data_IF_001908264893
#
_entry.id   IF_001908264893
#
_cell.length_a   1.000
_cell.length_b   1.000
_cell.length_c   1.000
_cell.angle_alpha   90.00
_cell.angle_beta   90.00
_cell.angle_gamma   90.00
#
_symmetry.space_group_name_H-M   'P 1'
#
loop_
_entity.id
_entity.type
_entity.pdbx_description
1 polymer ?
#
# COMPACT_ATOMS: atom_id res chain seq x y z
N UNK A 1 -11.19 -2.59 13.80
CA UNK A 1 -9.34 -2.20 13.50
C UNK A 1 -9.19 -2.83 12.37
N UNK A 2 -9.01 -1.54 11.44
CA UNK A 2 -8.86 -1.31 10.12
C UNK A 2 -7.35 -2.23 9.31
N UNK A 3 -7.36 -3.01 9.37
CA UNK A 3 -5.93 -3.91 8.90
C UNK A 3 -6.02 -4.45 7.53
N UNK A 4 -4.76 -3.67 6.92
CA UNK A 4 -3.75 -3.79 5.82
C UNK A 4 -3.05 -4.89 5.87
N UNK A 5 -3.55 -5.97 4.62
CA UNK A 5 -2.72 -7.31 4.39
C UNK A 5 -2.27 -7.18 3.80
N UNK A 6 -0.48 -7.38 3.64
CA UNK A 6 0.92 -7.45 2.70
C UNK A 6 0.73 -9.10 2.25
N UNK A 7 0.64 -9.16 0.90
CA UNK A 7 0.91 -10.37 0.86
C UNK A 7 1.94 -10.88 0.03
N UNK A 8 3.10 -11.46 0.36
CA UNK A 8 4.38 -12.06 -0.20
C UNK A 8 4.25 -12.92 -1.37
N UNK A 9 3.70 -12.93 -2.54
CA UNK A 9 3.43 -14.07 -3.00
C UNK A 9 4.84 -14.50 -4.40
N UNK A 10 4.82 -16.12 -4.21
CA UNK A 10 5.98 -16.25 -5.09
C UNK A 10 5.85 -15.58 -7.18
N UNK A 11 4.68 -15.59 -7.65
CA UNK A 11 4.45 -14.76 -8.27
C UNK A 11 3.00 -14.72 -9.62
N UNK A 12 3.35 -13.87 -10.71
CA UNK A 12 2.19 -13.78 -11.50
C UNK A 12 1.76 -14.85 -12.67
N UNK A 13 1.17 -15.64 -12.78
CA UNK A 13 0.80 -15.77 -14.36
C UNK A 13 -0.38 -14.19 -14.92
N UNK A 14 0.50 -13.41 -15.60
CA UNK A 14 -0.20 -12.95 -16.46
C UNK A 14 -0.35 -11.14 -15.39
N UNK A 15 0.89 -10.60 -15.09
CA UNK A 15 0.81 -9.20 -15.20
C UNK A 15 2.17 -8.42 -16.16
N UNK A 16 1.71 -7.04 -16.53
CA UNK A 16 3.02 -6.15 -17.55
C UNK A 16 3.72 -6.12 -16.70
N UNK A 17 5.01 -6.71 -17.17
CA UNK A 17 6.59 -6.40 -16.61
C UNK A 17 6.80 -5.51 -15.69
N UNK A 18 6.01 -4.18 -15.66
CA UNK A 18 6.52 -3.04 -14.47
C UNK A 18 5.51 -3.04 -13.66
N UNK A 19 5.07 -4.12 -12.93
CA UNK A 19 4.18 -4.01 -11.90
C UNK A 19 4.64 -4.70 -10.75
N UNK A 20 5.39 -4.30 -10.05
CA UNK A 20 6.20 -5.20 -8.62
C UNK A 20 4.87 -5.60 -7.03
N UNK A 21 3.87 -5.03 -7.76
CA UNK A 21 2.78 -5.74 -6.62
C UNK A 21 1.29 -4.86 -7.32
N UNK A 22 0.48 -5.43 -6.65
CA UNK A 22 -0.55 -5.00 -6.53
C UNK A 22 -1.66 -4.18 -5.55
N UNK A 23 -2.04 -3.34 -5.30
CA UNK A 23 -3.35 -2.64 -4.07
C UNK A 23 -4.38 -2.78 -4.69
N UNK A 24 -5.58 -3.52 -4.22
CA UNK A 24 -6.44 -3.67 -4.12
C UNK A 24 -7.56 -3.25 -2.97
N UNK A 25 -8.68 -1.91 -3.99
CA UNK A 25 -9.35 -1.30 -2.78
C UNK A 25 -11.11 -1.81 -2.79
N UNK A 26 -11.28 -1.64 -1.73
CA UNK A 26 -12.81 -1.94 -1.52
C UNK A 26 -13.60 -1.01 -2.32
N UNK A 27 -14.89 -0.91 -2.80
CA UNK A 27 -16.15 -0.13 -3.22
C UNK A 27 -15.74 1.20 -2.93
N UNK A 28 -15.45 1.11 -1.32
CA UNK A 28 -15.26 2.99 -0.86
C UNK A 28 -13.93 3.32 -0.87
N UNK A 29 -13.26 2.81 -1.55
CA UNK A 29 -12.03 2.74 -1.88
C UNK A 29 -10.86 2.76 -0.90
N UNK A 30 -11.25 2.22 0.19
CA UNK A 30 -10.38 1.41 0.78
C UNK A 30 -9.63 0.03 0.72
N UNK A 31 -8.23 0.30 0.60
CA UNK A 31 -7.49 -0.65 0.24
C UNK A 31 -7.36 -1.44 1.51
N UNK A 32 -7.48 -2.54 1.66
CA UNK A 32 -7.59 -3.87 2.28
C UNK A 32 -6.27 -4.80 2.28
N UNK A 33 -6.13 -5.03 0.99
CA UNK A 33 -4.95 -6.09 0.58
C UNK A 33 -3.88 -6.08 -0.01
N UNK A 34 -2.79 -6.02 -0.49
CA UNK A 34 -1.78 -5.76 -1.51
C UNK A 34 -0.46 -6.76 -1.38
N UNK A 35 -0.51 -7.50 -2.79
CA UNK A 35 0.31 -8.64 -3.20
C UNK A 35 1.52 -7.62 -3.53
N UNK A 36 2.65 -8.60 -3.56
CA UNK A 36 4.21 -8.24 -3.76
C UNK A 36 4.31 -9.76 -4.21
N UNK A 37 5.01 -9.09 -5.33
CA UNK A 37 5.40 -10.34 -6.26
C UNK A 37 6.98 -10.27 -6.12
N UNK A 38 7.35 -11.93 -5.12
CA UNK A 38 8.60 -12.19 -5.04
C UNK A 38 10.01 -12.60 -6.61
N UNK A 39 9.10 -12.94 -7.22
CA UNK A 39 10.00 -13.40 -8.58
C UNK A 39 10.64 -11.85 -9.07
N UNK A 40 9.89 -11.00 -9.25
CA UNK A 40 9.92 -9.77 -9.92
C UNK A 40 11.09 -9.22 -8.94
N UNK A 41 11.24 -9.47 -7.21
CA UNK A 41 12.57 -8.95 -6.42
C UNK A 41 13.29 -9.43 -6.83
N UNK A 42 13.78 -10.55 -7.74
CA UNK A 42 14.61 -11.31 -7.86
C UNK A 42 15.12 -11.06 -9.30
N UNK A 43 14.25 -10.49 -10.29
CA UNK A 43 14.85 -9.41 -11.65
C UNK A 43 16.12 -8.20 -10.85
N UNK A 44 15.07 -7.27 -10.18
CA UNK A 44 15.87 -6.37 -9.66
C UNK A 44 16.88 -6.55 -8.90
N UNK A 45 17.31 -7.46 -8.01
CA UNK A 45 18.38 -7.66 -7.45
C UNK A 45 19.67 -7.93 -8.76
N UNK A 46 18.98 -9.23 -10.00
CA UNK A 46 20.53 -8.87 -10.33
C UNK A 46 20.69 -7.81 -11.14
N UNK A 47 19.83 -6.86 -11.61
CA UNK A 47 19.79 -5.84 -12.53
C UNK A 47 20.72 -4.62 -11.67
N UNK A 48 20.32 -4.38 -10.34
CA UNK A 48 21.07 -3.43 -9.84
C UNK A 48 21.64 -3.52 -8.24
N UNK A 49 21.84 -4.90 -8.21
CA UNK A 49 23.29 -4.91 -7.25
C UNK A 49 22.57 -4.59 -5.74
N UNK A 50 21.35 -4.29 -5.52
CA UNK A 50 20.99 -4.15 -4.07
C UNK A 50 20.31 -5.31 -3.39
N UNK A 51 20.75 -5.36 -1.58
CA UNK A 51 19.80 -6.22 -1.29
C UNK A 51 18.42 -6.85 -1.19
N UNK A 52 18.07 -7.42 -1.74
CA UNK A 52 16.53 -8.13 -1.79
C UNK A 52 15.52 -7.79 -0.94
N UNK A 53 16.18 -7.96 0.17
CA UNK A 53 15.58 -7.14 1.62
C UNK A 53 14.84 -5.51 1.56
N UNK A 54 15.98 -5.00 0.74
CA UNK A 54 15.67 -3.32 1.01
C UNK A 54 15.20 -3.15 0.14
N UNK A 55 15.04 -3.56 -1.25
CA UNK A 55 14.02 -3.95 -2.48
C UNK A 55 12.66 -4.36 -2.26
N UNK A 56 12.25 -5.59 -1.29
CA UNK A 56 11.10 -5.85 -0.68
C UNK A 56 10.78 -4.70 0.29
N UNK A 57 11.22 -3.95 0.84
CA UNK A 57 10.81 -2.94 2.16
C UNK A 57 10.48 -2.03 1.36
N UNK A 58 11.05 -1.88 0.24
CA UNK A 58 10.66 -0.45 -0.53
C UNK A 58 9.34 -0.72 -1.34
N UNK A 59 9.43 -1.90 -1.75
CA UNK A 59 7.91 -2.36 -3.17
C UNK A 59 6.80 -2.61 -1.89
N UNK A 60 6.97 -3.01 -0.77
CA UNK A 60 5.90 -3.05 0.53
C UNK A 60 5.55 -1.42 0.33
N UNK A 61 6.33 -0.68 0.70
CA UNK A 61 6.15 0.39 1.19
C UNK A 61 5.15 1.65 -0.09
N UNK A 62 5.54 1.00 -1.16
CA UNK A 62 5.15 1.51 -2.38
C UNK A 62 3.88 0.89 -2.54
N UNK A 63 3.17 -0.10 -2.44
CA UNK A 63 2.28 -0.77 -2.61
C UNK A 63 1.30 -0.27 -1.40
N UNK A 64 1.87 -0.14 -0.18
CA UNK A 64 1.13 0.65 0.88
C UNK A 64 0.35 2.13 0.63
N UNK A 65 1.56 2.54 -0.20
CA UNK A 65 1.70 3.92 -0.49
C UNK A 65 0.17 4.09 -1.51
N UNK A 66 0.02 3.03 -2.46
CA UNK A 66 -1.47 2.49 -3.45
C UNK A 66 -2.71 2.39 -2.72
N UNK A 67 -2.56 1.52 -1.54
CA UNK A 67 -3.77 1.65 -0.78
C UNK A 67 -3.96 2.53 0.04
N UNK A 68 -2.99 3.26 0.60
CA UNK A 68 -3.37 4.73 0.67
C UNK A 68 -3.96 6.06 -0.16
N UNK A 69 -3.18 6.32 -0.89
CA UNK A 69 -2.90 7.12 -1.46
C UNK A 69 -3.73 7.16 -3.05
N UNK A 70 -4.59 5.42 -2.77
CA UNK A 70 -5.28 5.29 -4.50
C UNK A 70 -4.65 4.76 -5.73
N UNK A 71 -4.81 4.00 -6.67
CA UNK A 71 -4.25 3.25 -7.15
C UNK A 71 -3.47 4.19 -8.77
N UNK A 72 -4.23 5.58 -8.74
CA UNK A 72 -3.45 6.71 -9.80
C UNK A 72 -2.32 7.94 -8.71
N UNK A 73 -2.18 7.43 -7.44
CA UNK A 73 -0.84 7.74 -7.17
C UNK A 73 0.65 7.81 -7.18
N UNK A 74 0.96 7.51 -8.57
CA UNK A 74 2.36 7.40 -8.51
C UNK A 74 2.78 9.09 -9.17
N UNK A 75 3.96 9.11 -8.60
CA UNK A 75 5.03 10.36 -8.81
C UNK A 75 5.82 10.39 -9.51
N UNK A 76 6.64 11.51 -9.99
CA UNK A 76 7.85 11.64 -10.77
C UNK A 76 9.10 11.33 -9.99
N UNK A 77 9.02 11.09 -8.52
CA UNK A 77 9.85 11.22 -7.51
C UNK A 77 9.31 10.51 -6.52
N UNK A 78 10.61 10.50 -5.37
CA UNK A 78 10.12 9.37 -4.47
C UNK A 78 9.67 8.41 -4.39
N UNK A 79 9.27 7.46 -3.08
CA UNK A 79 8.80 6.53 -3.07
C UNK A 79 7.84 5.78 -3.98
N UNK A 80 6.79 6.49 -4.23
CA UNK A 80 5.67 6.24 -5.05
C UNK A 80 6.03 6.14 -6.85
N UNK A 81 7.20 6.66 -7.21
CA UNK A 81 7.53 6.67 -8.63
C UNK A 81 7.54 5.40 -8.81
N UNK A 82 6.64 5.50 -10.63
CA UNK A 82 6.43 4.29 -10.97
C UNK A 82 7.48 3.48 -11.95
N UNK A 83 8.90 4.14 -12.36
CA UNK A 83 10.00 3.58 -12.53
C UNK A 83 10.98 4.14 -12.19
N UNK A 84 11.70 2.95 -11.69
CA UNK A 84 13.31 2.63 -10.93
C UNK A 84 14.42 3.53 -12.07
N UNK A 85 15.10 4.14 -11.77
CA UNK A 85 16.46 5.02 -12.43
C UNK A 85 17.55 4.42 -11.30
N UNK A 86 18.69 4.32 -11.98
CA UNK A 86 19.96 4.56 -10.45
C UNK A 86 20.05 5.32 -9.82
N UNK A 87 19.65 6.89 -10.18
CA UNK A 87 19.30 7.59 -8.74
C UNK A 87 18.00 7.15 -8.26
N UNK A 88 17.25 6.44 -8.19
CA UNK A 88 15.97 6.19 -7.08
C UNK A 88 16.84 4.83 -6.15
N UNK A 89 17.63 3.71 -6.59
CA UNK A 89 18.64 2.73 -6.60
C UNK A 89 19.32 3.27 -5.16
N UNK A 90 20.27 4.64 -5.81
CA UNK A 90 21.57 5.08 -5.06
C UNK A 90 20.41 5.57 -3.54
N UNK A 91 19.43 6.28 -4.35
CA UNK A 91 18.64 6.86 -2.51
C UNK A 91 17.52 5.73 -2.27
N UNK A 92 17.24 4.65 -2.37
CA UNK A 92 17.19 3.74 -2.05
C UNK A 92 18.10 2.99 -0.56
N UNK A 93 19.21 2.76 -1.27
CA UNK A 93 20.38 2.09 -0.36
C UNK A 93 20.69 3.32 0.75
N UNK A 94 20.43 4.58 1.02
CA UNK A 94 20.63 5.75 1.75
C UNK A 94 19.37 5.89 2.35
N UNK A 95 18.70 5.29 2.20
CA UNK A 95 17.13 5.25 2.67
C UNK A 95 16.33 7.03 2.78
N UNK A 96 16.77 7.57 1.76
CA UNK A 96 16.22 9.07 1.11
C UNK A 96 15.16 8.56 0.57
N UNK A 97 14.69 7.38 -0.21
CA UNK A 97 13.49 7.28 -0.83
C UNK A 97 11.97 7.08 -0.18
N UNK A 98 11.44 8.69 -0.48
CA UNK A 98 10.72 8.69 1.71
C UNK A 98 9.30 9.16 0.36
N UNK A 99 8.10 8.67 1.40
CA UNK A 99 6.76 9.85 0.39
C UNK A 99 7.15 11.27 0.70
N UNK A 100 6.60 12.24 0.11
CA UNK A 100 6.43 13.50 0.31
C UNK A 100 5.82 14.25 1.16
N UNK A 101 5.92 15.00 1.62
CA UNK A 101 5.59 15.78 3.09
C UNK A 101 3.64 16.11 2.24
N UNK A 102 3.11 15.99 1.26
CA UNK A 102 1.88 15.80 0.72
C UNK A 102 1.05 14.90 1.12
N UNK A 103 1.89 13.58 0.29
CA UNK A 103 1.49 12.12 0.47
C UNK A 103 1.41 11.60 1.75
N UNK A 104 2.51 12.07 2.38
CA UNK A 104 2.20 11.34 4.03
C UNK A 104 0.74 12.21 4.86
N UNK A 105 0.83 13.49 4.49
CA UNK A 105 -0.39 14.22 4.99
C UNK A 105 -1.94 13.33 4.33
N UNK A 106 -2.07 12.86 2.99
CA UNK A 106 -3.26 12.38 2.54
C UNK A 106 -3.46 11.47 2.91
N UNK A 107 -2.08 10.36 3.40
CA UNK A 107 -2.31 8.57 4.00
C UNK A 107 -2.77 9.30 5.60
N UNK A 108 -2.34 10.32 6.31
CA UNK A 108 -2.72 10.34 7.37
C UNK A 108 -4.57 10.74 7.11
N UNK A 109 -4.85 11.33 6.60
CA UNK A 109 -5.82 12.26 6.43
C UNK A 109 -6.76 10.91 6.50
N UNK A 110 -6.42 10.07 4.99
CA UNK A 110 -7.06 8.79 4.93
C UNK A 110 -6.83 7.90 6.21
N UNK A 111 -6.19 7.88 7.14
CA UNK A 111 -6.36 6.47 7.81
C UNK A 111 -7.31 7.51 9.25
N UNK A 112 -7.37 8.48 9.14
CA UNK A 112 -8.15 9.12 10.15
C UNK A 112 -9.78 8.61 9.87
N UNK A 113 -9.58 9.18 8.56
CA UNK A 113 -11.23 9.03 7.87
C UNK A 113 -11.51 7.55 7.85
N UNK A 114 -10.31 6.57 7.74
CA UNK A 114 -11.20 5.17 7.96
C UNK A 114 -11.42 4.90 9.90
N UNK A 115 -10.46 5.46 10.47
CA UNK A 115 -11.13 5.21 11.99
C UNK A 115 -12.21 6.12 12.24
N UNK A 116 -12.38 6.71 12.08
CA UNK A 116 -13.77 7.59 12.42
C UNK A 116 -14.95 6.52 11.74
N UNK A 117 -14.88 5.85 10.51
CA UNK A 117 -16.02 4.84 10.04
C UNK A 117 -15.74 3.61 10.59
N UNK A 118 -14.86 2.87 11.30
CA UNK A 118 -15.27 2.15 11.76
C UNK A 118 -15.66 1.97 13.19
N UNK A 119 -15.51 3.19 13.64
CA UNK A 119 -16.14 4.01 15.18
C UNK A 119 -16.88 3.65 15.00
N UNK A 120 -17.99 4.48 13.92
CA UNK A 120 -19.19 4.89 13.51
C UNK A 120 -19.93 3.57 13.29
N UNK A 121 -19.69 2.57 12.61
CA UNK A 121 -19.67 0.93 11.80
C UNK A 121 -20.10 0.55 13.55
N UNK A 122 -19.47 0.66 14.78
CA UNK A 122 -19.03 -0.41 15.56
C UNK A 122 -20.37 0.31 16.94
N UNK A 123 -20.30 1.44 16.70
CA UNK A 123 -21.83 2.02 17.34
C UNK A 123 -22.87 1.70 16.92
N UNK A 124 -23.42 1.81 15.66
CA UNK A 124 -24.44 1.41 15.24
C UNK A 124 -24.94 -0.33 15.07
N UNK A 125 -24.08 -1.07 15.02
CA UNK A 125 -24.43 -2.70 15.05
C UNK A 125 -24.59 -2.95 16.77
N UNK A 126 -24.01 -2.02 17.59
CA UNK A 126 -23.87 -1.61 19.18
C UNK A 126 -25.41 -1.70 19.40
N UNK A 127 -25.78 -0.84 18.86
CA UNK A 127 -27.35 0.08 18.83
C UNK A 127 -28.74 -0.81 18.93
N UNK A 128 -28.60 -2.09 17.98
CA UNK A 128 -29.33 -2.65 17.12
C UNK A 128 -29.99 -3.76 18.36
N UNK A 129 -29.48 -4.32 19.54
CA UNK A 129 -29.80 -5.37 20.89
C UNK A 129 -31.06 -4.45 21.27
N UNK A 130 -31.46 -3.13 21.39
CA UNK A 130 -32.22 -2.56 21.90
C UNK A 130 -33.76 -2.18 21.31
N UNK A 131 -34.70 -3.46 20.90
CA UNK A 131 -36.49 -2.88 20.92
C UNK A 131 -37.13 -3.97 21.98
N UNK A 132 -37.22 -3.15 22.59
CA UNK A 132 -38.35 -3.68 23.83
C UNK A 132 -39.34 -4.04 23.09
N UNK A 133 -39.74 -5.59 22.69
CA UNK A 133 -41.26 -6.64 22.65
C UNK A 133 -41.84 -5.40 23.35
N UNK A 134 -42.53 -4.82 22.20
CA UNK A 134 -44.31 -4.16 23.07
C UNK A 134 -45.14 -4.59 22.63
N UNK A 135 -46.17 -5.98 23.70
CA UNK A 135 -47.08 -6.56 23.50
C UNK A 135 -48.01 -6.57 22.35
#
# INVERSE_FOLDING_TARGET
>A
MGDAIVQIVPGTQRLKDDVFGAAFLGRDGIGQYTDVYYDRLEELRHDWGVPPDLVLAHVMAHEIGHVLLGLNSHSSMGIMRGYWQAEEVSALERGRLLFSSQQSRAMRERLQAISARTMASAAESSGIAGRPDTR
#
